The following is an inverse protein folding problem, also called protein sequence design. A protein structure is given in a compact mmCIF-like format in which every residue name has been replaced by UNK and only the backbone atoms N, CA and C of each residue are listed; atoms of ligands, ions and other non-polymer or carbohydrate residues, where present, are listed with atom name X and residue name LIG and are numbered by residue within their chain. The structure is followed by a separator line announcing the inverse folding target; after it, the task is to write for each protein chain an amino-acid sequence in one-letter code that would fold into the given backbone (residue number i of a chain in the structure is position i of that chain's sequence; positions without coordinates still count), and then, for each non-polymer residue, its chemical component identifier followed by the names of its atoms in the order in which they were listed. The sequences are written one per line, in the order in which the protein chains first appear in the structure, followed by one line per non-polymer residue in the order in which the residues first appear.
data_IF_256425910610
#
_entry.id   IF_256425910610
#
_cell.length_a   1.000
_cell.length_b   1.000
_cell.length_c   1.000
_cell.angle_alpha   90.00
_cell.angle_beta   90.00
_cell.angle_gamma   90.00
#
_symmetry.space_group_name_H-M   'P 1'
#
loop_
_entity.id
_entity.type
_entity.pdbx_description
1 polymer ?
#
# COMPACT_ATOMS: atom_id res chain seq x y z
N UNK A 1 -23.85 -29.99 -59.01
CA UNK A 1 -24.35 -28.84 -58.26
C UNK A 1 -23.66 -29.50 -57.03
N UNK A 2 -22.16 -28.89 -57.01
CA UNK A 2 -21.71 -29.25 -55.26
C UNK A 2 -21.73 -27.91 -54.77
N UNK A 3 -22.18 -28.11 -53.32
CA UNK A 3 -22.12 -27.14 -52.39
C UNK A 3 -20.95 -27.09 -51.59
N UNK A 4 -19.77 -25.83 -51.73
CA UNK A 4 -19.27 -25.63 -51.09
C UNK A 4 -19.25 -25.84 -49.68
N UNK A 5 -18.90 -26.21 -48.59
CA UNK A 5 -19.68 -25.69 -47.31
C UNK A 5 -17.47 -25.21 -46.69
N UNK A 6 -18.03 -23.72 -46.47
CA UNK A 6 -16.68 -23.07 -46.32
C UNK A 6 -16.71 -23.65 -44.36
N UNK A 7 -15.38 -23.93 -44.30
CA UNK A 7 -15.19 -24.21 -42.91
C UNK A 7 -14.53 -23.05 -42.11
N UNK A 8 -15.43 -23.10 -41.16
CA UNK A 8 -15.07 -21.65 -39.90
C UNK A 8 -13.52 -21.99 -38.97
N UNK A 9 -13.13 -21.47 -39.23
CA UNK A 9 -11.33 -21.45 -38.28
C UNK A 9 -12.35 -21.40 -36.54
N UNK A 10 -12.06 -22.40 -36.15
CA UNK A 10 -12.13 -21.75 -34.61
C UNK A 10 -11.58 -20.84 -33.24
N UNK A 11 -10.70 -20.11 -34.19
CA UNK A 11 -10.25 -18.96 -33.76
C UNK A 11 -10.98 -17.97 -33.34
N UNK A 12 -11.95 -18.23 -32.95
CA UNK A 12 -12.55 -16.61 -32.69
C UNK A 12 -11.71 -15.80 -31.69
N UNK A 13 -11.09 -14.63 -32.05
CA UNK A 13 -10.60 -13.88 -31.24
C UNK A 13 -11.68 -13.29 -30.70
N UNK A 14 -11.52 -12.86 -29.12
CA UNK A 14 -12.08 -12.39 -28.26
C UNK A 14 -12.23 -10.95 -28.89
N UNK A 15 -13.04 -10.29 -29.47
CA UNK A 15 -13.31 -9.13 -29.15
C UNK A 15 -13.03 -8.71 -28.14
N UNK A 16 -12.04 -7.38 -28.35
CA UNK A 16 -11.47 -6.88 -27.39
C UNK A 16 -12.43 -6.29 -26.70
N UNK A 17 -12.86 -6.67 -25.17
CA UNK A 17 -13.66 -5.83 -24.59
C UNK A 17 -13.28 -4.05 -24.15
N UNK A 18 -14.07 -3.61 -24.74
CA UNK A 18 -13.44 -2.29 -24.33
C UNK A 18 -13.27 -1.50 -23.07
N UNK A 19 -11.86 -1.33 -23.39
CA UNK A 19 -11.40 -0.77 -22.44
C UNK A 19 -12.37 -0.70 -20.83
N UNK A 20 -12.51 -1.22 -19.79
CA UNK A 20 -13.31 -0.57 -18.85
C UNK A 20 -12.57 0.59 -18.36
N UNK A 21 -13.89 1.74 -18.54
CA UNK A 21 -14.04 2.77 -17.80
C UNK A 21 -13.11 2.66 -16.62
N UNK A 22 -11.69 3.01 -16.28
CA UNK A 22 -10.58 2.43 -15.16
C UNK A 22 -11.51 3.70 -14.14
N UNK A 23 -11.84 3.50 -13.33
CA UNK A 23 -12.33 3.60 -11.75
C UNK A 23 -11.13 4.33 -10.97
N UNK A 24 -10.52 5.65 -11.04
CA UNK A 24 -9.84 5.99 -9.80
C UNK A 24 -9.62 5.22 -8.99
N UNK A 25 -8.04 4.52 -8.46
CA UNK A 25 -7.64 4.33 -7.45
C UNK A 25 -8.07 2.52 -7.05
N UNK A 26 -9.15 1.76 -7.98
CA UNK A 26 -9.54 1.10 -8.14
C UNK A 26 -8.72 0.10 -9.91
N UNK A 27 -8.01 -1.18 -8.78
CA UNK A 27 -7.11 -2.18 -10.12
C UNK A 27 -7.97 -3.59 -10.26
N UNK A 28 -8.14 -4.25 -11.38
CA UNK A 28 -8.42 -5.43 -11.63
C UNK A 28 -7.44 -6.06 -11.30
N UNK A 29 -7.69 -7.33 -10.59
CA UNK A 29 -6.18 -8.30 -10.39
C UNK A 29 -6.58 -9.89 -10.69
N UNK A 30 -5.82 -10.77 -9.93
CA UNK A 30 -6.36 -12.15 -10.87
C UNK A 30 -6.95 -12.89 -10.53
N UNK A 31 -8.15 -13.78 -10.61
CA UNK A 31 -8.98 -14.56 -9.73
C UNK A 31 -10.20 -13.79 -9.83
N UNK A 32 -10.25 -12.63 -10.58
CA UNK A 32 -11.86 -12.00 -10.13
C UNK A 32 -11.76 -10.91 -9.25
N UNK A 33 -10.69 -11.01 -7.92
CA UNK A 33 -10.12 -10.01 -7.45
C UNK A 33 -10.12 -8.31 -8.16
N UNK A 34 -10.35 -7.64 -7.05
CA UNK A 34 -10.14 -6.11 -7.14
C UNK A 34 -9.42 -5.54 -6.44
N UNK A 35 -8.46 -4.85 -6.36
CA UNK A 35 -7.63 -4.11 -5.55
C UNK A 35 -7.89 -2.34 -5.28
N UNK A 36 -7.56 -2.06 -4.29
CA UNK A 36 -7.71 -0.79 -4.35
C UNK A 36 -6.12 -0.30 -3.28
N UNK A 37 -6.00 1.00 -3.87
CA UNK A 37 -4.40 1.31 -3.50
C UNK A 37 -4.51 1.78 -2.34
N UNK A 38 -3.31 1.05 -1.64
CA UNK A 38 -3.12 1.50 0.79
C UNK A 38 -2.55 2.61 0.12
N UNK A 39 -2.21 3.46 -0.58
CA UNK A 39 -1.82 5.09 -0.91
C UNK A 39 0.09 5.20 -0.71
N UNK A 40 0.49 3.97 -0.97
CA UNK A 40 2.35 3.53 -0.58
C UNK A 40 2.24 2.84 -1.65
N UNK A 41 2.78 3.16 -2.83
CA UNK A 41 3.22 2.73 -4.08
C UNK A 41 4.04 1.76 -4.08
N UNK A 42 4.98 1.60 -3.15
CA UNK A 42 6.28 0.29 -2.26
C UNK A 42 4.95 -1.12 -1.62
N UNK A 43 4.34 -0.58 -0.99
CA UNK A 43 3.22 -1.38 -0.12
C UNK A 43 2.04 -1.84 -0.92
N UNK A 44 1.69 -1.26 -2.38
CA UNK A 44 0.89 -1.93 -3.43
C UNK A 44 1.79 -2.95 -3.66
N UNK A 45 2.87 -3.16 -4.22
CA UNK A 45 4.05 -3.86 -4.99
C UNK A 45 4.24 -5.14 -4.47
N UNK A 46 4.50 -4.75 -2.73
CA UNK A 46 4.99 -5.98 -1.69
C UNK A 46 3.58 -6.42 -1.61
N UNK A 47 2.34 -6.17 -1.35
CA UNK A 47 1.16 -7.13 -1.16
C UNK A 47 0.42 -7.55 -3.03
N UNK A 48 1.30 -7.10 -4.09
CA UNK A 48 1.00 -7.70 -4.97
C UNK A 48 -0.63 -6.94 -5.74
N UNK A 49 -0.48 -5.84 -5.41
CA UNK A 49 -1.61 -5.16 -5.84
C UNK A 49 -2.17 -4.02 -5.12
N UNK A 50 -2.28 -4.28 -3.59
CA UNK A 50 -2.70 -3.38 -2.62
C UNK A 50 -3.84 -3.83 -1.70
N UNK A 51 -4.77 -3.71 -1.34
CA UNK A 51 -6.07 -4.18 -0.70
C UNK A 51 -6.44 -5.01 -1.59
N UNK A 52 -7.33 -5.96 -1.89
CA UNK A 52 -8.41 -6.64 -1.98
C UNK A 52 -9.61 -5.90 -1.62
N UNK A 53 -10.46 -5.65 -2.40
CA UNK A 53 -12.27 -5.25 -1.69
C UNK A 53 -12.61 -6.58 -0.95
N UNK A 54 -13.46 -5.91 0.08
CA UNK A 54 -14.26 -7.28 0.67
C UNK A 54 -13.04 -7.76 1.78
N UNK A 55 -11.81 -7.04 1.94
CA UNK A 55 -10.72 -7.56 3.06
C UNK A 55 -11.68 -6.65 4.27
N UNK A 56 -10.00 -7.18 5.29
CA UNK A 56 -10.15 -6.49 6.66
C UNK A 56 -8.72 -7.09 6.77
N UNK A 57 -7.76 -5.29 6.89
CA UNK A 57 -6.65 -5.35 7.13
C UNK A 57 -6.76 -4.82 8.95
N UNK A 58 -6.06 -5.83 9.30
CA UNK A 58 -5.22 -5.30 10.79
C UNK A 58 -3.33 -4.79 11.01
N UNK A 59 -3.65 -3.90 11.46
CA UNK A 59 -1.71 -3.23 11.49
C UNK A 59 -1.92 -3.01 13.35
N UNK A 60 -0.67 -4.24 13.61
CA UNK A 60 -0.15 -4.03 14.99
C UNK A 60 0.57 -2.76 15.36
N UNK A 61 0.36 -2.05 15.90
CA UNK A 61 0.63 -0.87 17.01
C UNK A 61 1.75 -0.90 17.84
N UNK A 62 3.09 -0.41 17.41
CA UNK A 62 4.39 -0.21 18.20
C UNK A 62 4.09 1.05 19.51
N UNK A 63 4.35 0.78 20.66
CA UNK A 63 4.69 1.20 21.78
C UNK A 63 5.15 2.34 22.11
N UNK A 64 6.37 2.04 21.41
CA UNK A 64 7.45 3.10 21.20
C UNK A 64 7.40 4.07 20.02
N UNK A 65 6.63 3.80 18.60
CA UNK A 65 6.58 5.27 17.61
C UNK A 65 5.41 4.93 17.45
N UNK A 66 4.29 5.98 16.83
CA UNK A 66 3.27 5.95 16.25
C UNK A 66 3.34 5.64 14.09
N UNK A 67 4.43 4.97 13.81
CA UNK A 67 4.20 4.48 12.47
C UNK A 67 3.28 3.75 11.81
N UNK A 68 2.14 3.34 12.61
CA UNK A 68 1.17 2.76 11.90
C UNK A 68 -0.06 3.98 11.69
N UNK A 69 0.20 5.35 11.95
CA UNK A 69 -0.50 6.72 11.65
C UNK A 69 0.00 7.13 10.37
N UNK A 70 1.03 6.73 9.50
CA UNK A 70 1.94 7.03 8.65
C UNK A 70 1.14 5.86 7.31
N UNK A 71 0.95 4.58 7.48
CA UNK A 71 0.08 3.90 6.91
C UNK A 71 -1.48 4.35 6.51
N UNK A 72 -1.99 4.31 7.70
CA UNK A 72 -3.79 5.10 8.45
C UNK A 72 -3.51 6.11 7.53
N UNK A 73 -2.70 7.40 7.58
CA UNK A 73 -2.64 8.62 7.01
C UNK A 73 -3.11 8.34 4.77
N UNK A 74 -1.86 7.54 4.65
CA UNK A 74 -1.73 7.44 3.48
C UNK A 74 -2.86 6.76 3.09
N UNK A 75 -3.43 5.26 3.41
CA UNK A 75 -4.69 4.93 3.19
C UNK A 75 -6.31 5.88 3.03
N UNK A 76 -6.09 6.72 4.37
CA UNK A 76 -7.23 7.86 4.10
C UNK A 76 -7.22 8.79 2.89
N UNK A 77 -6.14 9.16 3.06
CA UNK A 77 -6.01 10.27 1.61
C UNK A 77 -5.87 9.99 0.19
N UNK A 78 -5.41 8.69 -0.30
CA UNK A 78 -5.82 7.97 -1.15
C UNK A 78 -6.92 7.93 -1.75
N UNK A 79 -7.98 7.35 -0.59
CA UNK A 79 -9.53 7.49 -0.74
C UNK A 79 -9.82 8.61 -1.23
N UNK A 80 -9.89 9.61 -0.41
CA UNK A 80 -10.18 11.19 -0.39
C UNK A 80 -9.85 11.46 -2.16
N UNK A 81 -8.30 11.49 -2.32
CA UNK A 81 -8.37 11.68 -3.72
C UNK A 81 -8.94 11.26 -4.89
N UNK A 82 -9.08 10.28 -4.40
CA UNK A 82 -9.99 9.69 -5.72
C UNK A 82 -11.88 9.12 -5.46
N UNK A 83 -12.38 10.19 -4.65
CA UNK A 83 -13.52 10.30 -4.24
C UNK A 83 -14.40 9.40 -3.98
N UNK A 84 -13.44 8.39 -2.56
CA UNK A 84 -13.98 7.58 -2.52
C UNK A 84 -14.45 7.38 -0.98
N UNK A 85 -15.68 7.14 -0.38
CA UNK A 85 -16.44 7.51 0.78
C UNK A 85 -15.70 7.02 1.74
N UNK A 86 -15.19 7.80 3.05
CA UNK A 86 -14.37 7.13 4.47
C UNK A 86 -14.92 7.12 5.16
N UNK A 87 -14.93 6.51 6.39
CA UNK A 87 -15.63 6.58 7.73
C UNK A 87 -14.41 6.10 8.29
N UNK A 88 -13.94 7.00 9.05
CA UNK A 88 -12.83 7.15 9.83
C UNK A 88 -13.35 6.50 11.86
N UNK A 89 -12.82 6.02 12.28
CA UNK A 89 -13.08 6.22 13.35
C UNK A 89 -11.89 6.23 14.47
N UNK A 90 -11.58 6.80 15.77
CA UNK A 90 -10.55 6.74 16.52
C UNK A 90 -10.99 7.44 17.67
N UNK A 91 -10.20 6.88 18.98
CA UNK A 91 -9.97 7.30 20.16
C UNK A 91 -10.31 8.23 20.94
N UNK A 92 -9.86 9.71 19.91
CA UNK A 92 -10.11 10.84 20.06
C UNK A 92 -11.56 11.67 19.97
N UNK A 93 -11.61 12.47 21.24
CA UNK A 93 -12.75 13.48 21.25
C UNK A 93 -13.18 13.77 19.96
N UNK A 94 -12.46 14.50 19.14
CA UNK A 94 -12.43 15.03 17.44
C UNK A 94 -11.73 14.48 16.60
N UNK A 95 -12.12 13.48 15.72
CA UNK A 95 -11.80 12.76 15.20
C UNK A 95 -11.44 13.80 13.58
N UNK A 96 -12.35 14.43 13.66
CA UNK A 96 -12.32 15.90 13.16
C UNK A 96 -11.13 16.43 12.55
N UNK A 97 -10.51 16.41 13.70
CA UNK A 97 -9.07 17.31 13.53
C UNK A 97 -7.76 15.83 13.17
N UNK A 98 -7.69 15.10 13.12
CA UNK A 98 -7.52 14.66 12.67
C UNK A 98 -7.40 14.25 11.13
N UNK A 99 -7.76 15.00 9.85
CA UNK A 99 -8.53 14.70 8.72
C UNK A 99 -7.27 15.88 8.39
N UNK A 100 -6.84 17.31 9.18
CA UNK A 100 -6.28 18.04 9.26
C UNK A 100 -4.94 17.81 8.79
N UNK A 101 -4.29 16.79 9.37
CA UNK A 101 -2.80 15.72 9.25
C UNK A 101 -2.61 15.07 8.16
N UNK A 102 -3.63 14.64 7.57
CA UNK A 102 -3.55 13.71 6.02
C UNK A 102 -2.96 14.61 5.04
N UNK A 103 -1.52 14.11 4.54
CA UNK A 103 -0.72 14.13 3.79
C UNK A 103 -1.31 14.50 2.28
N UNK A 104 -0.98 15.82 1.56
CA UNK A 104 -1.45 16.25 0.46
C UNK A 104 -0.71 15.36 -0.55
N UNK A 105 -1.22 14.91 -1.56
CA UNK A 105 -0.55 13.94 -3.16
C UNK A 105 0.51 15.06 -4.31
N UNK A 106 1.83 14.42 -4.31
CA UNK A 106 3.01 14.86 -4.62
C UNK A 106 2.70 15.70 -6.18
N UNK A 107 1.97 16.88 -6.37
CA UNK A 107 1.99 17.48 -8.01
C UNK A 107 2.78 17.33 -8.75
N UNK A 108 2.97 16.94 -10.55
CA UNK A 108 3.41 16.86 -11.47
C UNK A 108 4.25 18.26 -11.24
N UNK A 109 3.77 19.25 -10.74
CA UNK A 109 4.60 20.44 -11.14
C UNK A 109 5.88 20.73 -9.78
N UNK A 110 5.90 19.62 -8.55
CA UNK A 110 6.66 19.72 -8.00
C UNK A 110 7.91 18.66 -8.11
N UNK A 111 7.64 17.40 -9.10
CA UNK A 111 8.87 16.79 -10.07
C UNK A 111 9.28 17.46 -11.21
N UNK A 112 8.34 18.64 -11.50
CA UNK A 112 9.59 19.12 -12.32
C UNK A 112 10.54 20.17 -12.06
N UNK A 113 10.24 20.83 -11.01
CA UNK A 113 11.30 21.81 -10.01
C UNK A 113 12.21 20.59 -9.40
N UNK A 114 12.33 18.90 -9.08
CA UNK A 114 13.24 18.27 -8.34
C UNK A 114 14.14 17.52 -9.70
N UNK A 115 13.99 17.97 -10.91
CA UNK A 115 14.72 17.73 -12.14
C UNK A 115 15.67 18.34 -12.10
N UNK A 116 15.01 19.78 -12.35
CA UNK A 116 15.94 21.07 -12.61
C UNK A 116 16.90 21.31 -11.46
N UNK A 117 16.83 20.72 -10.16
CA UNK A 117 17.61 20.96 -8.91
C UNK A 117 18.88 19.67 -9.11
N UNK A 118 18.46 18.54 -9.26
CA UNK A 118 19.36 17.07 -9.71
C UNK A 118 19.67 17.33 -10.97
N UNK A 119 19.66 18.39 -11.91
CA UNK A 119 20.59 18.70 -13.27
C UNK A 119 21.63 19.52 -12.77
N UNK A 120 20.97 20.66 -11.98
CA UNK A 120 22.22 21.33 -11.66
C UNK A 120 23.12 20.93 -10.72
N UNK A 121 23.24 19.52 -10.14
CA UNK A 121 24.46 18.88 -9.43
C UNK A 121 25.21 18.12 -9.95
N UNK A 122 24.82 17.64 -11.35
CA UNK A 122 25.36 16.95 -12.04
C UNK A 122 26.10 17.78 -13.71
N UNK A 123 26.74 18.47 -13.66
CA UNK A 123 27.27 19.06 -14.32
C UNK A 123 28.00 19.21 -15.74
N UNK A 124 27.50 18.40 -16.68
CA UNK A 124 27.87 17.77 -17.90
C UNK A 124 26.76 18.26 -18.97
N UNK A 125 26.98 19.24 -19.54
CA UNK A 125 26.34 19.44 -21.00
C UNK A 125 26.37 18.68 -22.38
N UNK A 126 26.32 17.71 -22.07
CA UNK A 126 26.69 16.68 -23.60
C UNK A 126 25.59 15.93 -23.53
N UNK A 127 24.60 15.33 -22.80
CA UNK A 127 23.64 14.87 -23.00
C UNK A 127 22.09 15.38 -23.97
N UNK A 128 22.28 16.27 -24.21
CA UNK A 128 20.83 16.78 -25.06
C UNK A 128 20.66 16.67 -26.30
N UNK A 129 21.68 16.30 -27.66
CA UNK A 129 21.46 15.60 -28.66
C UNK A 129 21.05 14.20 -28.69
N UNK A 130 21.63 13.50 -27.58
CA UNK A 130 21.36 12.08 -27.91
C UNK A 130 20.03 11.21 -27.49
N UNK A 131 18.91 12.55 -26.76
CA UNK A 131 18.09 12.42 -26.22
C UNK A 131 16.91 11.96 -27.18
N UNK A 132 17.29 12.23 -28.46
CA UNK A 132 16.42 12.06 -30.13
C UNK A 132 16.60 10.69 -30.11
N UNK A 133 17.12 10.03 -29.81
CA UNK A 133 17.53 9.06 -30.66
C UNK A 133 16.76 7.32 -29.51
N UNK A 134 16.33 7.80 -28.64
CA UNK A 134 15.66 6.63 -27.63
C UNK A 134 14.58 6.93 -27.53
N UNK A 135 13.78 6.16 -28.48
CA UNK A 135 11.85 6.50 -28.24
C UNK A 135 11.60 5.52 -27.22
N UNK A 136 12.29 5.20 -26.43
CA UNK A 136 11.48 4.44 -24.89
C UNK A 136 11.03 5.70 -24.07
N UNK A 137 10.81 7.09 -24.27
CA UNK A 137 10.13 7.69 -23.76
C UNK A 137 8.57 7.75 -23.06
N UNK A 138 8.22 7.41 -24.60
CA UNK A 138 6.40 7.29 -24.48
C UNK A 138 6.14 6.09 -24.07
N UNK A 139 6.79 5.33 -23.89
CA UNK A 139 6.11 3.90 -23.22
C UNK A 139 5.94 4.33 -21.44
N UNK A 140 7.29 4.72 -21.42
CA UNK A 140 7.32 4.92 -19.66
C UNK A 140 5.95 6.19 -19.28
N UNK A 141 6.28 6.99 -20.25
CA UNK A 141 5.14 8.25 -19.85
C UNK A 141 3.30 7.65 -19.44
N UNK A 142 3.42 7.04 -20.31
CA UNK A 142 1.81 6.05 -20.23
C UNK A 142 1.80 4.97 -19.07
N UNK A 143 2.71 4.50 -18.75
CA UNK A 143 2.90 4.02 -17.44
C UNK A 143 2.93 4.71 -16.62
N UNK A 144 3.55 5.54 -16.44
CA UNK A 144 3.38 6.42 -15.33
C UNK A 144 2.51 7.33 -15.45
N UNK A 145 1.71 7.71 -16.24
CA UNK A 145 -0.41 8.48 -15.98
C UNK A 145 -0.66 7.39 -15.55
N UNK A 146 -0.84 5.75 -15.82
CA UNK A 146 -1.88 5.06 -15.09
C UNK A 146 -0.95 4.38 -13.57
N UNK A 147 0.26 4.65 -13.56
CA UNK A 147 0.54 4.55 -11.97
C UNK A 147 -0.16 5.85 -11.19
N UNK A 148 -0.30 6.53 -11.47
CA UNK A 148 -0.47 7.97 -10.95
C UNK A 148 -2.16 7.60 -10.25
N UNK A 149 -2.72 7.31 -11.76
CA UNK A 149 -4.20 6.79 -11.55
C UNK A 149 -4.56 6.34 -10.60
N UNK A 150 -3.65 4.95 -10.04
CA UNK A 150 -3.91 3.97 -9.03
C UNK A 150 -3.44 4.55 -8.35
N UNK A 151 -2.18 5.17 -7.83
CA UNK A 151 -1.76 4.94 -6.47
C UNK A 151 -1.08 6.35 -6.70
N UNK A 152 -1.04 7.39 -5.87
CA UNK A 152 -0.41 8.59 -5.53
C UNK A 152 0.72 8.52 -4.37
N UNK A 153 2.02 9.11 -4.84
CA UNK A 153 2.68 9.78 -3.71
C UNK A 153 1.97 10.68 -3.02
N UNK A 154 2.72 10.81 -1.86
CA UNK A 154 1.71 11.86 -1.03
C UNK A 154 3.35 12.43 -0.07
N UNK A 155 2.84 13.86 0.16
CA UNK A 155 4.37 14.89 0.89
C UNK A 155 3.61 14.84 2.44
N UNK A 156 4.27 13.82 3.02
CA UNK A 156 3.86 13.81 4.68
C UNK A 156 3.40 15.30 5.39
N UNK A 157 4.81 16.55 4.88
CA UNK A 157 4.28 17.35 5.30
C UNK A 157 3.48 18.39 5.03
N UNK A 158 3.14 18.49 3.82
CA UNK A 158 1.90 19.08 3.47
C UNK A 158 0.60 18.73 3.33
N UNK A 159 -0.53 18.96 4.03
CA UNK A 159 -1.85 19.09 4.50
C UNK A 159 -2.25 19.09 3.60
N UNK A 160 -3.43 17.64 3.27
CA UNK A 160 -4.53 17.42 2.10
C UNK A 160 -5.32 19.54 1.91
N UNK A 161 -5.82 19.70 0.90
CA UNK A 161 -6.49 20.53 0.54
C UNK A 161 -7.30 20.97 1.47
N UNK A 162 -8.52 21.59 1.86
CA UNK A 162 -9.56 21.90 2.47
C UNK A 162 -11.03 21.44 1.51
N UNK A 163 -10.73 21.84 0.74
CA UNK A 163 -11.50 21.69 -0.67
C UNK A 163 -12.25 20.42 -0.46
N UNK A 164 -10.67 19.89 -1.23
CA UNK A 164 -10.97 18.00 -0.87
C UNK A 164 -11.83 17.36 0.54
N UNK A 165 -11.67 17.52 1.66
CA UNK A 165 -11.91 17.32 2.58
C UNK A 165 -13.25 17.70 2.61
N UNK A 166 -13.66 18.78 2.31
CA UNK A 166 -14.76 19.25 2.18
C UNK A 166 -16.24 18.80 1.02
N UNK A 167 -15.55 18.35 -0.09
CA UNK A 167 -16.07 17.77 -1.03
C UNK A 167 -16.42 16.70 -1.16
N UNK A 168 -15.94 15.80 0.11
CA UNK A 168 -15.43 14.05 0.29
C UNK A 168 -16.80 13.73 0.80
N UNK A 169 -17.73 12.70 0.94
CA UNK A 169 -18.05 11.80 1.73
C UNK A 169 -17.27 11.35 3.30
N UNK A 170 -17.46 11.97 4.34
CA UNK A 170 -16.24 11.28 5.05
C UNK A 170 -17.37 11.29 6.64
N UNK A 171 -17.58 10.28 7.56
CA UNK A 171 -18.32 10.07 8.47
C UNK A 171 -16.87 9.93 9.52
N UNK A 172 -17.03 10.91 10.57
CA UNK A 172 -16.23 10.15 11.74
C UNK A 172 -17.28 9.99 13.05
N UNK A 173 -16.22 9.25 13.37
CA UNK A 173 -17.07 8.66 14.71
C UNK A 173 -15.79 8.54 15.45
N UNK A 174 -16.13 9.01 16.99
CA UNK A 174 -15.66 9.31 18.72
C UNK A 174 -16.02 7.99 19.16
N UNK A 175 -14.64 6.67 19.25
CA UNK A 175 -15.12 5.78 19.94
C UNK A 175 -15.21 6.28 21.54
N UNK A 176 -14.67 7.30 22.37
CA UNK A 176 -14.95 7.79 23.30
C UNK A 176 -16.76 7.90 23.43
N UNK A 177 -16.83 8.36 22.77
CA UNK A 177 -18.68 8.94 23.17
C UNK A 177 -19.87 7.81 22.73
N UNK A 178 -18.88 6.34 22.37
CA UNK A 178 -19.91 5.43 22.41
C UNK A 178 -19.51 4.38 23.29
N UNK A 179 -20.51 4.18 24.92
CA UNK A 179 -20.07 3.23 25.74
C UNK A 179 -20.20 1.48 25.59
N UNK A 180 -21.08 1.40 24.21
CA UNK A 180 -21.09 -0.03 23.50
C UNK A 180 -20.49 -0.05 22.02
N UNK A 181 -19.71 -1.54 21.76
CA UNK A 181 -19.94 -1.50 20.25
C UNK A 181 -21.49 -1.58 19.23
N UNK A 182 -22.44 -1.96 19.79
CA UNK A 182 -23.29 -1.82 19.04
C UNK A 182 -23.61 -0.47 18.49
N UNK A 183 -23.17 0.47 18.69
CA UNK A 183 -23.40 1.75 18.18
C UNK A 183 -22.43 2.22 16.36
N UNK A 184 -21.31 1.49 17.01
CA UNK A 184 -20.51 1.13 16.27
C UNK A 184 -20.75 0.92 15.15
N UNK A 185 -21.06 -0.63 15.91
CA UNK A 185 -21.58 -1.44 14.69
C UNK A 185 -23.04 -1.08 13.89
N UNK A 186 -23.61 -0.43 13.67
CA UNK A 186 -24.71 0.24 13.25
C UNK A 186 -24.50 1.15 12.42
N UNK A 187 -23.22 2.27 12.83
CA UNK A 187 -22.75 2.96 12.16
C UNK A 187 -21.94 2.89 10.84
N UNK A 188 -21.12 1.53 10.96
CA UNK A 188 -20.33 0.73 9.84
C UNK A 188 -21.49 -0.33 9.30
N UNK A 189 -22.48 -0.12 9.57
CA UNK A 189 -23.42 -1.32 8.35
C UNK A 189 -24.57 -0.12 7.70
N UNK A 190 -24.51 1.26 8.16
CA UNK A 190 -25.16 1.94 7.57
C UNK A 190 -24.31 2.91 6.44
N UNK A 191 -22.89 3.00 6.91
CA UNK A 191 -21.77 3.41 5.77
C UNK A 191 -21.85 2.58 4.65
N UNK A 192 -21.94 0.66 4.75
CA UNK A 192 -21.65 0.07 4.06
C UNK A 192 -22.70 -0.14 3.34
N UNK A 193 -24.01 -0.22 3.77
CA UNK A 193 -25.14 -0.36 3.38
C UNK A 193 -25.64 0.86 2.21
N UNK A 194 -24.85 2.09 2.14
CA UNK A 194 -24.87 3.50 1.29
C UNK A 194 -24.29 2.91 0.28
N UNK A 195 -22.94 2.44 0.38
CA UNK A 195 -22.02 1.86 -0.61
C UNK A 195 -23.22 1.28 -2.10
N UNK A 196 -22.26 1.41 -3.46
CA UNK A 196 -23.16 0.99 -4.70
C UNK A 196 -22.66 -0.65 -4.44
N UNK A 197 -23.49 -1.35 -4.98
CA UNK A 197 -23.65 -2.75 -5.00
C UNK A 197 -23.06 -2.71 -6.03
N UNK A 198 -21.97 -3.93 -6.62
CA UNK A 198 -22.09 -4.55 -8.07
C UNK A 198 -23.23 -5.46 -8.20
N UNK A 199 -24.22 -4.91 -8.49
CA UNK A 199 -25.24 -5.61 -9.20
C UNK A 199 -24.92 -5.73 -10.85
N UNK A 200 -24.77 -6.74 -11.30
CA UNK A 200 -24.20 -7.35 -12.37
C UNK A 200 -24.60 -7.02 -13.98
N UNK A 201 -25.56 -5.85 -13.47
CA UNK A 201 -26.34 -5.36 -14.68
C UNK A 201 -25.31 -3.37 -15.29
N UNK A 202 -25.06 -2.96 -14.42
CA UNK A 202 -24.48 -1.88 -14.86
C UNK A 202 -23.14 -1.44 -14.56
N UNK A 203 -22.44 -1.41 -15.67
CA UNK A 203 -20.80 -1.80 -15.44
C UNK A 203 -20.18 0.52 -15.39
N UNK A 204 -21.10 0.82 -14.96
CA UNK A 204 -20.81 2.41 -14.40
C UNK A 204 -20.19 2.48 -13.22
N UNK A 205 -18.97 2.94 -12.92
CA UNK A 205 -18.70 3.50 -11.50
C UNK A 205 -18.88 2.89 -10.13
N UNK A 206 -17.42 1.55 -10.41
CA UNK A 206 -17.34 0.87 -8.98
C UNK A 206 -16.60 1.56 -7.68
N UNK A 207 -17.73 2.02 -7.30
CA UNK A 207 -17.21 3.15 -6.20
C UNK A 207 -16.74 2.11 -5.12
N UNK A 208 -15.42 2.07 -4.91
CA UNK A 208 -15.16 1.58 -2.97
C UNK A 208 -15.20 2.28 -2.12
N UNK A 209 -15.25 1.94 -0.57
CA UNK A 209 -15.66 2.72 0.57
C UNK A 209 -14.21 2.16 1.04
N UNK A 210 -14.01 2.95 2.25
CA UNK A 210 -13.09 2.76 3.15
C UNK A 210 -13.13 3.45 4.41
N UNK A 211 -12.73 1.92 5.17
CA UNK A 211 -12.97 2.12 6.57
C UNK A 211 -11.86 2.20 7.42
N UNK A 212 -11.37 2.75 8.33
CA UNK A 212 -10.26 3.60 9.17
C UNK A 212 -10.83 3.41 10.18
N UNK A 213 -10.36 2.24 11.21
CA UNK A 213 -10.55 2.49 12.77
C UNK A 213 -9.00 2.49 13.34
N UNK A 214 -9.25 3.52 13.92
CA UNK A 214 -7.67 3.95 14.74
C UNK A 214 -7.76 3.23 16.17
N UNK A 215 -6.39 2.41 16.77
CA UNK A 215 -6.50 2.06 17.84
C UNK A 215 -7.25 1.28 18.49
N UNK A 216 -8.30 0.47 18.04
CA UNK A 216 -9.35 -0.29 18.15
C UNK A 216 -9.25 -0.22 19.86
N UNK A 217 -8.78 -0.93 20.65
CA UNK A 217 -8.94 -1.33 21.91
C UNK A 217 -8.06 -0.61 22.54
N UNK A 218 -7.77 1.00 22.68
CA UNK A 218 -7.36 1.98 22.94
C UNK A 218 -7.76 2.11 24.51
N UNK A 219 -7.25 2.81 26.16
CA UNK A 219 -8.06 2.34 27.13
C UNK A 219 -8.90 3.46 27.08
N UNK A 220 -8.90 5.05 26.23
CA UNK A 220 -10.15 5.72 25.78
C UNK A 220 -10.89 5.38 25.23
N UNK A 221 -11.50 4.24 25.06
CA UNK A 221 -12.48 3.33 24.20
C UNK A 221 -13.57 2.89 25.34
N UNK A 222 -14.81 3.26 25.48
CA UNK A 222 -15.56 2.77 26.54
C UNK A 222 -15.89 1.47 26.62
N UNK A 223 -15.62 0.82 25.80
CA UNK A 223 -15.52 -0.46 25.34
C UNK A 223 -14.12 -1.90 25.63
N UNK A 224 -12.84 -1.09 25.93
CA UNK A 224 -12.13 -1.52 26.08
C UNK A 224 -11.54 -2.78 26.95
N UNK A 225 -12.19 -2.76 27.87
CA UNK A 225 -12.07 -4.51 28.81
C UNK A 225 -13.27 -5.36 28.17
N UNK A 226 -14.06 -4.79 27.18
CA UNK A 226 -15.06 -6.13 26.74
C UNK A 226 -14.40 -6.29 25.25
N UNK A 227 -13.31 -7.46 25.70
CA UNK A 227 -12.21 -8.66 24.22
C UNK A 227 -13.35 -9.32 23.74
N UNK A 228 -14.42 -9.69 24.19
CA UNK A 228 -15.29 -10.39 23.26
C UNK A 228 -15.91 -9.68 22.84
N UNK A 229 -16.69 -8.40 23.12
CA UNK A 229 -17.36 -7.71 22.37
C UNK A 229 -16.39 -7.38 21.11
N UNK A 230 -15.28 -6.82 21.20
CA UNK A 230 -14.67 -6.26 20.50
C UNK A 230 -14.50 -7.74 19.41
N UNK A 231 -14.06 -8.60 19.75
CA UNK A 231 -13.77 -10.00 18.48
C UNK A 231 -14.93 -9.70 17.53
N UNK A 232 -16.43 -10.30 18.65
CA UNK A 232 -17.88 -10.15 18.23
C UNK A 232 -17.86 -8.70 17.39
N UNK A 233 -17.10 -7.83 16.93
CA UNK A 233 -17.39 -6.44 16.24
C UNK A 233 -16.98 -7.05 15.26
N UNK A 234 -15.48 -7.10 15.73
CA UNK A 234 -14.75 -7.86 14.17
C UNK A 234 -15.11 -8.75 13.37
N UNK A 235 -15.88 -9.66 13.67
CA UNK A 235 -16.44 -10.96 13.03
C UNK A 235 -17.34 -10.23 12.28
N UNK A 236 -18.14 -9.69 12.78
CA UNK A 236 -19.59 -8.76 12.01
C UNK A 236 -18.95 -8.10 11.43
N UNK A 237 -17.80 -6.97 11.62
CA UNK A 237 -17.35 -5.99 10.50
C UNK A 237 -16.57 -7.05 9.32
N UNK A 238 -15.75 -8.04 9.49
CA UNK A 238 -15.50 -8.69 8.39
C UNK A 238 -16.38 -9.20 7.67
N UNK A 239 -17.40 -10.08 8.36
CA UNK A 239 -18.61 -10.80 7.27
C UNK A 239 -18.82 -9.48 6.34
N UNK A 240 -19.26 -7.85 7.07
CA UNK A 240 -20.29 -7.00 6.26
C UNK A 240 -19.12 -6.52 5.27
N UNK A 241 -17.91 -6.23 5.40
CA UNK A 241 -17.08 -6.03 4.69
C UNK A 241 -16.63 -6.76 3.15
N UNK A 242 -16.62 -8.18 3.83
CA UNK A 242 -16.47 -9.18 2.81
C UNK A 242 -17.75 -9.14 1.34
N UNK A 243 -18.95 -8.87 1.88
CA UNK A 243 -19.71 -8.65 1.10
C UNK A 243 -20.30 -6.97 0.51
N UNK A 244 -19.37 -6.59 0.70
CA UNK A 244 -19.79 -5.07 0.24
C UNK A 244 -18.48 -4.87 -0.88
N UNK A 245 -18.54 -3.44 -1.64
CA UNK A 245 -17.52 -2.86 -2.20
C UNK A 245 -16.77 -2.17 -1.38
N UNK A 246 -15.73 -2.57 -0.27
CA UNK A 246 -15.40 -2.02 1.12
C UNK A 246 -13.84 -2.68 1.38
N UNK A 247 -13.26 -1.59 1.50
CA UNK A 247 -11.52 -2.35 2.80
C UNK A 247 -11.92 -2.01 3.53
N UNK A 248 -11.52 -2.38 4.81
CA UNK A 248 -11.60 -2.10 6.49
C UNK A 248 -10.07 -2.05 7.08
N UNK A 249 -8.95 -0.67 7.34
CA UNK A 249 -8.06 -1.18 8.46
C UNK A 249 -8.59 -0.88 9.40
N UNK A 250 -8.20 -2.13 10.66
CA UNK A 250 -8.28 -1.77 12.28
C UNK A 250 -6.76 -1.82 12.38
N UNK A 251 -6.32 -0.25 13.48
CA UNK A 251 -4.82 -0.22 13.90
C UNK A 251 -5.40 -0.66 15.63
N UNK A 252 -4.23 -1.44 15.82
CA UNK A 252 -4.70 -1.68 17.52
C UNK A 252 -3.11 -2.03 17.97
N UNK A 253 -3.07 -1.58 19.15
CA UNK A 253 -1.85 -1.88 20.16
C UNK A 253 -2.12 -3.57 21.07
N UNK A 254 -0.81 -4.48 20.77
CA UNK A 254 -1.30 -5.75 20.90
C UNK A 254 -0.92 -5.64 22.66
N UNK A 255 -0.03 -5.51 23.15
CA UNK A 255 -0.04 -4.93 24.28
C UNK A 255 -1.36 -4.80 25.13
N UNK A 256 -2.10 -4.11 25.14
CA UNK A 256 -3.61 -3.83 25.80
C UNK A 256 -4.64 -5.11 25.77
N UNK A 257 -4.14 -6.42 24.98
CA UNK A 257 -4.99 -7.04 24.90
C UNK A 257 -4.38 -8.42 25.51
N UNK A 258 -5.26 -9.60 25.92
CA UNK A 258 -4.95 -10.67 26.49
C UNK A 258 -3.59 -11.25 25.46
N UNK A 259 -3.16 -12.22 25.44
CA UNK A 259 -2.01 -12.91 24.56
C UNK A 259 -2.96 -13.51 23.47
N UNK A 260 -4.19 -14.63 24.15
CA UNK A 260 -5.22 -15.33 23.53
C UNK A 260 -6.33 -14.60 22.27
N UNK A 261 -6.34 -13.25 23.06
CA UNK A 261 -7.11 -12.27 21.90
C UNK A 261 -6.36 -11.64 20.92
N UNK A 262 -4.68 -11.18 21.20
CA UNK A 262 -4.33 -11.10 20.22
C UNK A 262 -4.37 -11.68 19.68
N UNK A 263 -3.42 -13.13 19.49
CA UNK A 263 -3.73 -14.37 18.43
C UNK A 263 -5.15 -13.80 17.83
N UNK A 264 -6.22 -14.62 18.29
CA UNK A 264 -7.45 -14.12 18.17
C UNK A 264 -8.09 -13.38 16.59
N UNK A 265 -7.54 -11.92 16.81
CA UNK A 265 -7.84 -10.81 16.41
C UNK A 265 -6.66 -10.82 15.19
N UNK A 266 -5.64 -11.54 15.13
CA UNK A 266 -4.53 -11.75 14.14
C UNK A 266 -4.69 -12.84 13.03
N UNK A 267 -5.95 -13.50 13.87
CA UNK A 267 -6.21 -14.72 12.88
C UNK A 267 -7.55 -14.23 11.79
N UNK A 268 -8.37 -13.21 12.49
CA UNK A 268 -9.30 -12.54 12.29
C UNK A 268 -8.99 -11.94 11.03
N UNK A 269 -8.00 -11.56 10.79
CA UNK A 269 -6.93 -10.19 9.36
C UNK A 269 -6.89 -10.86 8.39
N UNK A 270 -7.89 -10.56 6.93
CA UNK A 270 -6.86 -11.18 5.88
C UNK A 270 -5.56 -10.24 5.73
N UNK A 271 -5.45 -9.14 5.82
CA UNK A 271 -3.94 -8.93 5.73
C UNK A 271 -3.44 -8.55 7.20
N UNK A 272 -2.31 -9.21 7.60
CA UNK A 272 -1.36 -8.99 8.84
C UNK A 272 -0.61 -7.92 8.72
N UNK A 273 -0.32 -6.92 9.07
CA UNK A 273 0.60 -5.85 8.78
C UNK A 273 1.06 -5.56 10.54
N UNK A 274 2.67 -5.23 10.79
CA UNK A 274 2.91 -4.51 11.74
C UNK A 274 4.04 -3.86 11.99
N UNK A 275 3.84 -2.65 12.49
CA UNK A 275 4.92 -1.80 12.75
C UNK A 275 5.89 -1.59 14.15
N UNK A 276 7.21 -1.28 14.02
CA UNK A 276 8.15 -1.20 15.01
C UNK A 276 9.37 -0.16 14.77
N UNK A 277 9.52 0.30 16.26
CA UNK A 277 10.53 1.42 15.70
C UNK A 277 11.87 1.01 15.53
N UNK A 278 12.76 1.52 15.71
CA UNK A 278 13.71 1.26 15.47
C UNK A 278 14.51 1.03 17.02
N UNK A 279 14.96 0.47 17.67
CA UNK A 279 15.24 0.23 18.71
C UNK A 279 16.33 1.35 19.18
N UNK A 280 15.95 1.60 20.63
CA UNK A 280 17.55 2.82 20.87
C UNK A 280 18.76 2.49 20.82
N UNK A 281 18.93 1.17 20.88
CA UNK A 281 20.27 0.60 20.89
C UNK A 281 21.02 0.61 19.57
N UNK A 282 19.97 0.19 18.74
CA UNK A 282 20.13 0.15 17.38
C UNK A 282 20.15 1.97 16.46
N UNK A 283 20.29 2.43 17.13
CA UNK A 283 19.69 4.04 16.85
C UNK A 283 20.68 4.83 16.11
N UNK A 284 21.93 4.21 17.07
CA UNK A 284 23.57 4.92 17.11
C UNK A 284 23.66 3.93 15.78
N UNK A 285 24.12 3.26 16.06
CA UNK A 285 24.71 2.18 14.78
C UNK A 285 23.92 2.23 13.08
N UNK A 286 22.48 3.08 13.20
CA UNK A 286 21.49 3.07 12.24
C UNK A 286 22.14 4.43 11.82
N UNK A 287 22.36 5.47 12.44
CA UNK A 287 22.75 6.75 12.28
C UNK A 287 24.42 6.50 11.29
N UNK A 288 25.28 5.45 11.59
CA UNK A 288 27.11 5.19 11.63
C UNK A 288 26.85 4.43 10.22
N UNK A 289 25.75 3.97 9.62
CA UNK A 289 25.35 2.90 8.41
C UNK A 289 25.10 4.06 7.31
N UNK A 290 25.42 4.20 6.33
CA UNK A 290 24.95 5.54 5.67
C UNK A 290 24.05 4.68 4.49
N UNK A 291 23.28 3.46 4.25
CA UNK A 291 22.22 3.45 4.08
C UNK A 291 20.80 3.54 4.94
N UNK A 292 21.07 4.01 6.26
CA UNK A 292 20.25 3.81 7.39
C UNK A 292 19.50 5.28 7.77
N UNK A 293 20.02 6.14 7.42
CA UNK A 293 19.95 8.14 7.95
C UNK A 293 18.70 8.38 7.65
N UNK A 294 17.67 8.13 6.40
CA UNK A 294 16.23 7.77 6.61
C UNK A 294 15.42 7.15 7.41
N UNK A 295 16.04 5.96 7.96
CA UNK A 295 15.34 4.63 7.96
C UNK A 295 14.40 5.43 9.84
N UNK A 296 12.98 5.11 9.85
CA UNK A 296 12.34 5.05 11.20
C UNK A 296 11.88 4.17 11.84
N UNK A 297 12.17 2.88 11.26
CA UNK A 297 11.37 2.10 11.70
C UNK A 297 11.19 0.76 10.44
N UNK A 298 10.61 -0.47 11.09
CA UNK A 298 10.29 -1.51 10.32
C UNK A 298 8.89 -2.24 10.43
N UNK A 299 8.27 -2.70 8.63
CA UNK A 299 6.92 -2.71 8.60
C UNK A 299 7.18 -4.21 8.45
N UNK A 300 6.77 -4.93 9.01
CA UNK A 300 6.50 -6.90 8.81
C UNK A 300 5.08 -6.92 8.77
N UNK A 301 5.66 -7.79 7.42
CA UNK A 301 4.48 -8.79 6.59
C UNK A 301 3.56 -10.00 7.07
N UNK A 302 3.12 -10.16 7.92
CA UNK A 302 2.73 -11.38 8.35
C UNK A 302 1.44 -12.02 8.10
N UNK A 303 0.83 -11.75 7.09
CA UNK A 303 -0.58 -12.13 6.19
C UNK A 303 -0.84 -11.34 5.60
N UNK A 304 -0.98 -11.91 4.07
CA UNK A 304 -1.68 -11.48 2.81
C UNK A 304 -2.90 -11.96 2.59
N UNK A 305 -3.80 -11.31 2.04
CA UNK A 305 -5.02 -11.56 1.53
C UNK A 305 -5.03 -12.40 0.81
N UNK A 306 -5.93 -13.70 0.81
CA UNK A 306 -6.07 -14.86 -0.14
C UNK A 306 -7.42 -14.69 -0.71
N UNK A 307 -8.12 -13.78 -1.68
CA UNK A 307 -9.24 -13.81 -1.87
C UNK A 307 -9.59 -14.23 -3.51
N UNK A 308 -10.51 -15.81 -3.46
CA UNK A 308 -10.69 -15.93 -4.71
C UNK A 308 -9.19 -17.21 -4.84
N UNK A 309 -8.75 -17.15 -3.97
CA UNK A 309 -8.02 -18.05 -4.24
C UNK A 309 -7.01 -18.75 -3.34
N UNK A 310 -6.72 -20.02 -3.56
CA UNK A 310 -6.00 -21.15 -2.56
C UNK A 310 -4.67 -21.02 -2.26
N UNK A 311 -4.01 -20.51 -3.31
CA UNK A 311 -2.79 -20.25 -3.35
C UNK A 311 -2.19 -18.87 -2.57
N UNK A 312 -1.26 -19.77 -1.56
CA UNK A 312 -0.44 -18.81 -1.02
C UNK A 312 0.22 -18.07 -1.59
N UNK A 313 0.56 -16.69 -0.98
CA UNK A 313 1.11 -15.20 -1.71
C UNK A 313 2.32 -15.47 -0.82
N UNK A 314 3.21 -16.18 -1.55
CA UNK A 314 4.42 -16.10 -1.77
C UNK A 314 5.45 -14.85 -1.94
N UNK A 315 6.00 -14.00 0.08
CA UNK A 315 6.28 -12.75 0.13
C UNK A 315 7.76 -13.19 -0.36
N UNK A 316 9.14 -12.56 -1.18
CA UNK A 316 10.03 -12.33 -0.88
C UNK A 316 11.12 -12.35 -0.12
N UNK A 317 9.94 -11.15 0.85
CA UNK A 317 10.70 -10.77 1.99
C UNK A 317 9.05 -10.17 2.95
N UNK A 318 9.53 -10.39 4.05
CA UNK A 318 8.45 -10.36 4.92
C UNK A 318 8.69 -8.98 6.36
N UNK A 319 10.10 -8.80 6.25
CA UNK A 319 10.02 -7.18 6.73
C UNK A 319 10.96 -6.35 6.19
N UNK A 320 10.55 -5.19 6.16
CA UNK A 320 11.02 -3.79 5.40
C UNK A 320 10.99 -2.95 6.18
N UNK A 321 12.05 -1.88 6.02
CA UNK A 321 12.25 -0.85 5.71
C UNK A 321 11.35 0.72 5.94
N UNK A 322 11.14 1.21 6.90
CA UNK A 322 10.17 1.79 6.71
C UNK A 322 11.03 3.80 6.72
N UNK A 323 11.56 4.09 5.45
CA UNK A 323 12.54 5.31 5.38
C UNK A 323 11.27 6.54 5.26
N UNK A 324 11.78 7.67 5.37
CA UNK A 324 11.08 8.40 5.60
C UNK A 324 12.20 9.66 4.35
N UNK A 325 12.47 9.16 2.83
CA UNK A 325 13.13 9.93 2.60
C UNK A 325 12.89 11.78 2.19
N UNK A 326 14.07 12.08 2.93
CA UNK A 326 14.25 13.88 2.48
C UNK A 326 12.47 14.63 3.71
N UNK A 327 12.22 13.39 4.38
CA UNK A 327 11.37 13.36 5.44
C UNK A 327 10.30 13.99 4.70
N UNK A 328 10.02 13.71 3.65
CA UNK A 328 8.92 13.98 2.41
C UNK A 328 8.22 12.75 2.12
N UNK A 329 7.97 11.65 1.87
CA UNK A 329 7.74 10.43 1.25
C UNK A 329 8.13 9.74 2.11
N UNK A 330 7.00 8.45 1.96
CA UNK A 330 7.20 7.44 2.83
C UNK A 330 7.91 6.43 1.75
N UNK A 331 8.69 5.72 2.04
CA UNK A 331 9.58 4.71 1.09
C UNK A 331 9.68 3.67 1.79
N UNK A 332 9.51 2.16 1.48
CA UNK A 332 9.42 0.83 2.02
C UNK A 332 10.61 0.06 1.06
N UNK A 333 11.25 -0.37 1.67
CA UNK A 333 12.33 -1.02 0.75
C UNK A 333 12.97 -2.47 1.95
N UNK A 334 13.28 -3.33 1.27
CA UNK A 334 13.77 -4.55 1.35
C UNK A 334 15.03 -4.65 2.68
N UNK A 335 15.24 -5.01 3.70
CA UNK A 335 16.47 -5.29 5.12
C UNK A 335 17.59 -5.84 3.90
N UNK A 336 17.35 -7.42 2.84
CA UNK A 336 18.06 -7.69 2.74
C UNK A 336 19.02 -8.18 1.59
N UNK A 337 18.48 -6.29 0.83
CA UNK A 337 19.38 -6.07 -0.52
C UNK A 337 20.88 -5.93 0.30
N UNK A 338 21.95 -6.04 0.03
CA UNK A 338 23.01 -5.33 -0.19
C UNK A 338 23.17 -4.39 -0.63
N UNK A 339 23.96 -3.45 0.01
CA UNK A 339 23.32 -1.96 -1.11
C UNK A 339 24.39 -2.47 -2.28
N UNK A 340 23.89 -2.11 -3.48
CA UNK A 340 24.27 -1.97 -4.98
C UNK A 340 24.73 -0.51 -4.73
N UNK A 341 26.41 -1.31 -4.59
CA UNK A 341 27.57 -0.72 -4.58
C UNK A 341 27.63 0.17 -6.32
N UNK A 342 27.28 1.69 -6.46
CA UNK A 342 26.94 2.09 -7.95
C UNK A 342 28.17 2.11 -8.08
N UNK A 343 29.27 1.31 -7.96
CA UNK A 343 30.66 1.20 -8.45
C UNK A 343 30.46 0.58 -10.16
N UNK A 344 29.64 1.39 -10.85
CA UNK A 344 29.96 1.11 -12.67
C UNK A 344 31.28 0.27 -12.38
N UNK A 345 31.71 -1.29 -12.11
CA UNK A 345 33.10 -1.84 -12.64
C UNK A 345 33.01 -1.32 -14.16
N UNK A 346 33.93 -0.59 -14.40
CA UNK A 346 34.44 -0.70 -15.95
C UNK A 346 35.07 -2.11 -16.24
N UNK A 347 34.45 -3.21 -16.90
CA UNK A 347 34.75 -4.15 -17.61
C UNK A 347 36.17 -3.65 -18.73
N UNK A 348 37.29 -3.44 -18.19
CA UNK A 348 38.27 -3.44 -19.48
C UNK A 348 38.18 -4.70 -19.91
N UNK A 349 37.64 -5.33 -20.90
CA UNK A 349 38.10 -5.72 -21.79
C UNK A 349 39.10 -5.50 -22.76
N UNK A 350 40.26 -6.58 -22.00
CA UNK A 350 41.82 -6.74 -22.54
C UNK A 350 41.91 -8.19 -23.18
N UNK A 351 41.81 -8.11 -24.65
CA UNK A 351 41.92 -9.12 -25.52
C UNK A 351 43.52 -9.01 -25.17
N UNK A 352 44.23 -10.50 -24.42
CA UNK A 352 45.51 -10.79 -24.75
C UNK A 352 45.70 -12.34 -24.96
N UNK A 353 45.81 -12.65 -25.89
CA UNK A 353 45.88 -13.95 -26.34
C UNK A 353 47.61 -14.29 -25.50
N UNK A 354 48.38 -15.62 -24.94
CA UNK A 354 49.12 -16.40 -25.83
C UNK A 354 49.45 -17.78 -24.55
N UNK A 355 48.92 -19.04 -24.62
CA UNK A 355 50.26 -19.96 -24.52
C UNK A 355 50.78 -20.18 -23.65
N UNK A 356 50.25 -21.91 -23.20
CA UNK A 356 51.05 -22.89 -22.52
C UNK A 356 51.75 -23.06 -21.35
N UNK A 357 51.89 -24.05 -20.67
CA UNK A 357 52.68 -25.21 -20.53
C UNK A 357 52.25 -26.04 -18.85
N UNK A 358 52.00 -26.94 -18.74
CA UNK A 358 52.02 -27.97 -18.11
C UNK A 358 53.15 -28.04 -16.84
N UNK A 359 52.80 -28.14 -15.77
CA UNK A 359 52.99 -29.17 -14.68
C UNK A 359 51.96 -29.25 -13.25
N UNK A 360 51.98 -30.67 -13.20
CA UNK A 360 51.70 -31.48 -12.01
C UNK A 360 52.36 -31.60 -10.93
N UNK A 361 52.01 -31.10 -9.52
CA UNK A 361 52.55 -32.05 -9.01
C UNK A 361 51.33 -32.11 -7.79
N UNK A 362 51.02 -33.30 -7.68
CA UNK A 362 50.59 -33.67 -6.10
C UNK A 362 51.02 -34.09 -4.88
N UNK A 363 50.81 -33.59 -4.09
CA UNK A 363 50.48 -33.69 -2.46
C UNK A 363 49.74 -34.01 -1.99
N UNK A 364 49.65 -35.26 -0.95
CA UNK A 364 48.16 -35.36 -0.04
C UNK A 364 48.88 -34.58 1.27
N UNK A 365 48.00 -34.07 1.89
CA UNK A 365 47.88 -34.88 2.95
C UNK A 365 46.49 -34.50 3.77
#
# INVERSE_FOLDING_TARGET
MASMRAKTSSFSRNQSALPLAQTPGIKPGPNGATFISTGIPDLDKILGGGFPLGSLIMIMEDAEAPHHLLLLRNFMSQGLVHNQPLLYASPSKDPRAFLGTLPSPISSKDEKSRNTDAEQEKGLRIAWQYKKYFGEQQQNSENHRNAMEYCNEFDLRKPLERQILNAQRIDCFSSQDSPNLTAFRDRCSSFLAQLPRNDGGNRGNVCAGRIAIQSFCAPQCGYSKMEWDMLSFIRSLKSKVRSSNAVAVITFPPPLLSPSFSKRWQHMADTLLAVRAIPEDDKELAKLLTGYQDMVGFLHVHKVAQINTQVPVILEATTFSIKLQRRRSLVLERLNQAPVDGSSGNSYDGSGSCSSSSKSTILDF
#
